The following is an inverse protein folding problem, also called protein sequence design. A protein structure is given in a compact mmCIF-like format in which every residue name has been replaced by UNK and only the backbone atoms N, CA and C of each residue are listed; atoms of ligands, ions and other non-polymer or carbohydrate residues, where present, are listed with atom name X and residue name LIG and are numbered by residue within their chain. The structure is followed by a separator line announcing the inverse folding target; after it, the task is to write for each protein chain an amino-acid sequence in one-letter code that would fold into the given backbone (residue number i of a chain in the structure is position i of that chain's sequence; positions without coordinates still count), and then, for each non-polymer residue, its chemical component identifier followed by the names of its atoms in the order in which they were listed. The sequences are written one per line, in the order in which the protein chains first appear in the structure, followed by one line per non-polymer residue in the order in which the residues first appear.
data_IF_527650074065
#
_entry.id   IF_527650074065
#
_cell.length_a   1.000
_cell.length_b   1.000
_cell.length_c   1.000
_cell.angle_alpha   90.00
_cell.angle_beta   90.00
_cell.angle_gamma   90.00
#
_symmetry.space_group_name_H-M   'P 1'
#
loop_
_entity.id
_entity.type
_entity.pdbx_description
1 polymer ?
#
# COMPACT_ATOMS: atom_id res chain seq x y z
N UNK A 1 12.92 -21.61 8.63
CA UNK A 1 13.13 -22.23 7.23
C UNK A 1 13.87 -23.06 6.71
N UNK A 2 13.62 -24.12 6.19
CA UNK A 2 14.56 -25.30 5.73
C UNK A 2 15.19 -24.78 4.30
N UNK A 3 16.67 -25.20 3.76
CA UNK A 3 16.68 -24.78 2.10
C UNK A 3 15.63 -25.10 1.73
N UNK A 4 15.28 -24.56 0.20
CA UNK A 4 14.56 -25.53 -0.54
C UNK A 4 15.76 -25.06 -1.90
N UNK A 5 15.83 -26.38 -2.73
CA UNK A 5 16.56 -26.45 -4.23
C UNK A 5 15.13 -26.14 -5.18
N UNK A 6 15.21 -24.92 -6.00
CA UNK A 6 13.96 -24.71 -6.96
C UNK A 6 14.54 -25.96 -8.45
N UNK A 7 13.40 -25.90 -9.10
CA UNK A 7 13.72 -26.66 -10.25
C UNK A 7 14.72 -26.78 -10.94
N UNK A 8 15.56 -25.38 -11.57
CA UNK A 8 16.50 -25.20 -12.25
C UNK A 8 18.34 -25.30 -10.93
N UNK A 9 17.94 -26.16 -10.09
CA UNK A 9 19.05 -26.56 -9.06
C UNK A 9 19.74 -25.32 -8.27
N UNK A 10 19.14 -24.12 -8.11
CA UNK A 10 19.26 -23.08 -6.87
C UNK A 10 18.65 -23.16 -5.66
N UNK A 11 19.56 -23.26 -4.58
CA UNK A 11 19.43 -23.57 -3.20
C UNK A 11 18.84 -21.98 -2.53
N UNK A 12 18.21 -22.12 -2.11
CA UNK A 12 17.56 -21.34 -1.14
C UNK A 12 17.68 -20.93 0.21
N UNK A 13 18.64 -20.90 1.15
CA UNK A 13 18.71 -20.70 2.43
C UNK A 13 17.68 -20.00 3.32
N UNK A 14 17.03 -18.57 2.62
CA UNK A 14 15.84 -18.12 3.25
C UNK A 14 14.52 -17.58 2.19
N UNK A 15 13.67 -17.29 2.22
CA UNK A 15 12.48 -16.86 1.38
C UNK A 15 13.21 -15.49 0.73
N UNK A 16 14.17 -15.73 -0.66
CA UNK A 16 14.70 -14.72 -1.33
C UNK A 16 14.36 -14.78 -2.66
N UNK A 17 13.26 -15.73 -3.12
CA UNK A 17 12.91 -15.75 -4.66
C UNK A 17 11.73 -16.00 -4.70
N UNK A 18 10.33 -15.38 -4.88
CA UNK A 18 8.93 -15.88 -5.09
C UNK A 18 8.77 -17.00 -5.73
N UNK A 19 7.68 -17.85 -5.30
CA UNK A 19 7.20 -19.11 -6.03
C UNK A 19 8.28 -20.04 -5.68
N UNK A 20 9.48 -20.60 -5.30
CA UNK A 20 9.72 -21.50 -5.37
C UNK A 20 9.02 -23.13 -4.20
N UNK A 21 9.38 -23.88 -4.95
CA UNK A 21 8.28 -25.13 -4.69
C UNK A 21 8.96 -25.80 -3.59
N UNK A 22 7.79 -25.86 -2.27
CA UNK A 22 8.69 -26.51 -0.90
C UNK A 22 8.22 -27.77 -1.34
N UNK A 23 9.56 -28.58 -0.80
CA UNK A 23 9.40 -29.90 -1.05
C UNK A 23 9.42 -30.29 0.69
N UNK A 24 8.09 -30.64 0.57
CA UNK A 24 7.74 -31.21 1.97
C UNK A 24 8.28 -32.13 2.50
N UNK A 25 8.85 -32.99 2.19
CA UNK A 25 9.61 -33.84 2.61
C UNK A 25 11.12 -33.33 3.36
N UNK A 26 11.27 -31.84 3.00
CA UNK A 26 12.21 -31.54 3.88
C UNK A 26 11.79 -30.70 5.03
N UNK A 27 10.63 -30.66 5.66
CA UNK A 27 10.36 -29.70 6.25
C UNK A 27 9.30 -30.76 7.47
N UNK A 28 9.24 -30.00 8.70
CA UNK A 28 8.49 -30.79 9.76
C UNK A 28 7.40 -30.09 9.85
N UNK A 29 6.07 -30.31 9.87
CA UNK A 29 4.84 -29.62 9.95
C UNK A 29 4.22 -29.59 11.55
N UNK A 30 4.15 -28.99 11.85
CA UNK A 30 3.59 -28.28 13.53
C UNK A 30 1.71 -28.16 13.62
N UNK A 31 1.11 -29.35 13.50
CA UNK A 31 -0.44 -29.37 13.54
C UNK A 31 -0.37 -29.18 15.25
N UNK A 32 -1.85 -28.26 15.04
CA UNK A 32 -2.73 -28.01 15.67
C UNK A 32 -2.53 -26.52 16.23
N UNK A 33 -1.41 -25.93 15.42
CA UNK A 33 -1.37 -24.17 15.95
C UNK A 33 -2.51 -23.32 15.70
N UNK A 34 -2.21 -22.40 16.70
CA UNK A 34 -3.69 -21.16 17.12
C UNK A 34 -4.88 -21.79 17.07
N UNK A 35 -4.91 -23.07 18.11
CA UNK A 35 -6.19 -24.06 18.16
C UNK A 35 -7.11 -22.88 19.24
N UNK A 36 -8.18 -22.92 18.26
CA UNK A 36 -9.38 -21.98 19.06
C UNK A 36 -9.54 -20.69 18.68
N UNK A 37 -8.32 -20.25 17.94
CA UNK A 37 -8.41 -18.94 17.87
C UNK A 37 -9.36 -18.59 16.42
N UNK A 38 -9.65 -17.52 16.32
CA UNK A 38 -10.63 -17.37 15.38
C UNK A 38 -10.24 -15.54 14.70
N UNK A 39 -9.77 -15.77 13.73
CA UNK A 39 -9.14 -14.45 12.86
C UNK A 39 -10.41 -14.02 12.15
N UNK A 40 -10.64 -12.70 12.39
CA UNK A 40 -11.60 -12.18 11.40
C UNK A 40 -10.90 -11.63 9.93
N UNK A 41 -11.80 -12.64 8.94
CA UNK A 41 -11.33 -12.31 7.79
C UNK A 41 -11.95 -10.72 7.34
N UNK A 42 -10.43 -10.08 6.46
CA UNK A 42 -11.00 -8.93 5.94
C UNK A 42 -10.06 -9.20 4.33
N UNK A 43 -10.86 -9.42 3.04
CA UNK A 43 -10.29 -9.35 1.62
C UNK A 43 -10.20 -8.29 1.19
N UNK A 44 -8.90 -8.27 1.16
CA UNK A 44 -8.42 -6.98 0.21
C UNK A 44 -7.02 -7.39 -0.72
N UNK A 45 -6.75 -6.51 -1.61
CA UNK A 45 -5.71 -5.89 -2.30
C UNK A 45 -4.93 -5.49 -1.65
N UNK A 46 -3.37 -5.72 -1.61
CA UNK A 46 -2.77 -5.27 -0.95
C UNK A 46 -1.56 -4.33 -2.05
N UNK A 47 -1.28 -5.05 -3.48
CA UNK A 47 -1.18 -4.50 -4.37
C UNK A 47 -2.55 -4.30 -5.29
N UNK A 48 -2.77 -2.82 -5.28
CA UNK A 48 -3.55 -2.19 -6.80
C UNK A 48 -2.97 -0.45 -6.89
N UNK A 49 -2.85 -0.64 -8.21
CA UNK A 49 -2.50 0.67 -8.53
C UNK A 49 -1.86 1.20 -10.08
N UNK A 50 -1.68 2.27 -10.39
CA UNK A 50 -1.18 2.56 -11.93
C UNK A 50 0.34 2.86 -11.98
N UNK A 51 0.96 2.60 -13.50
CA UNK A 51 2.60 2.40 -13.71
C UNK A 51 2.83 4.03 -13.77
N UNK A 52 3.57 3.86 -12.84
CA UNK A 52 4.34 5.33 -12.28
C UNK A 52 5.17 5.65 -13.70
N UNK A 53 5.59 7.08 -13.62
CA UNK A 53 6.57 7.26 -14.95
C UNK A 53 8.05 7.24 -14.82
N UNK A 54 8.77 7.28 -13.67
CA UNK A 54 9.98 7.69 -13.35
C UNK A 54 10.81 6.13 -13.77
N UNK A 55 9.92 5.03 -14.19
CA UNK A 55 11.37 4.08 -14.39
C UNK A 55 10.78 3.26 -15.44
N UNK A 56 11.07 2.00 -16.10
CA UNK A 56 10.40 1.51 -16.92
C UNK A 56 10.12 -0.16 -16.00
N UNK A 57 11.26 -0.29 -15.19
CA UNK A 57 10.84 -1.40 -14.83
C UNK A 57 10.56 -0.75 -12.90
N UNK A 58 9.84 -1.02 -12.32
CA UNK A 58 9.30 -0.97 -11.00
C UNK A 58 9.16 -2.15 -9.64
N UNK A 59 9.91 -2.19 -9.16
CA UNK A 59 9.98 -2.80 -8.09
C UNK A 59 8.15 -3.02 -6.98
N UNK A 60 7.70 -4.13 -7.33
CA UNK A 60 6.10 -4.04 -6.81
C UNK A 60 5.93 -4.19 -5.47
N UNK A 61 7.33 -4.19 -4.14
CA UNK A 61 7.33 -4.42 -3.07
C UNK A 61 6.62 -2.94 -2.45
N UNK A 62 7.56 -1.41 -2.52
CA UNK A 62 7.55 -0.26 -2.35
C UNK A 62 6.29 0.71 -2.53
N UNK A 63 5.52 0.89 -1.98
CA UNK A 63 3.98 1.98 -2.68
C UNK A 63 4.54 3.10 -2.66
N UNK A 64 4.03 3.57 -3.52
CA UNK A 64 4.18 5.03 -3.80
C UNK A 64 2.84 5.80 -4.10
N UNK A 65 2.91 6.97 -4.89
CA UNK A 65 1.94 7.95 -5.51
C UNK A 65 0.83 7.68 -6.17
N UNK A 66 1.40 6.39 -7.06
CA UNK A 66 0.38 5.80 -7.80
C UNK A 66 -0.16 4.58 -7.44
N UNK A 67 0.20 4.28 -5.73
CA UNK A 67 -0.43 3.53 -5.50
C UNK A 67 0.33 2.48 -5.63
N UNK A 68 0.04 0.85 -5.49
CA UNK A 68 1.21 -0.55 -5.83
C UNK A 68 0.82 -1.02 -3.89
N UNK A 69 1.83 -1.34 -3.49
CA UNK A 69 2.02 -2.41 -2.28
C UNK A 69 1.80 -1.59 -1.15
N UNK A 70 0.32 -1.34 -0.73
CA UNK A 70 0.11 -0.20 0.15
C UNK A 70 -0.37 -0.68 1.29
N UNK A 71 -1.13 -2.37 1.05
CA UNK A 71 -1.72 -3.15 2.16
C UNK A 71 -2.06 -2.74 3.23
N UNK A 72 -3.41 -1.73 3.24
CA UNK A 72 -4.50 -1.57 4.01
C UNK A 72 -5.16 -2.54 3.67
N UNK A 73 -5.72 -2.89 4.96
CA UNK A 73 -6.59 -4.32 4.57
C UNK A 73 -7.99 -3.79 4.54
N UNK A 74 -8.18 -2.68 4.64
CA UNK A 74 -9.35 -1.45 4.37
C UNK A 74 -9.57 -1.53 2.30
N UNK A 75 -9.05 -1.93 1.86
CA UNK A 75 -8.72 -1.49 0.15
C UNK A 75 -9.51 -2.81 -0.46
N UNK A 76 -10.87 -3.31 0.31
CA UNK A 76 -11.45 -4.70 0.20
C UNK A 76 -12.99 -4.04 -0.54
N UNK A 77 -13.63 -4.94 -0.79
CA UNK A 77 -15.09 -4.98 -0.84
C UNK A 77 -15.69 -3.44 -0.25
N UNK A 78 -16.01 -2.72 -1.58
CA UNK A 78 -17.15 -1.46 -0.70
C UNK A 78 -15.93 -0.29 -1.12
N UNK A 79 -14.71 -0.28 -1.02
CA UNK A 79 -14.09 0.13 -1.22
C UNK A 79 -13.80 1.37 -2.36
N UNK A 80 -13.61 2.60 -2.57
CA UNK A 80 -13.05 3.21 -3.75
C UNK A 80 -11.62 3.42 -3.72
N UNK A 81 -10.96 3.49 -4.48
CA UNK A 81 -9.79 4.08 -4.82
C UNK A 81 -9.48 5.25 -5.88
N UNK A 82 -8.98 5.88 -5.71
CA UNK A 82 -8.29 7.24 -6.38
C UNK A 82 -6.68 7.08 -6.57
N UNK A 83 -6.18 7.20 -7.81
CA UNK A 83 -4.83 7.20 -8.03
C UNK A 83 -4.86 8.43 -9.24
N UNK A 84 -3.68 9.11 -9.20
CA UNK A 84 -2.96 9.74 -9.72
C UNK A 84 -2.30 9.26 -11.07
N UNK A 85 -3.00 9.77 -12.14
CA UNK A 85 -2.43 8.88 -14.07
C UNK A 85 -0.57 9.77 -14.01
N UNK A 86 -0.12 8.89 -13.85
CA UNK A 86 1.34 9.33 -14.25
C UNK A 86 1.50 9.05 -15.81
N UNK A 87 0.92 8.21 -16.49
CA UNK A 87 1.62 7.87 -17.93
C UNK A 87 0.21 6.80 -18.72
N UNK A 88 0.29 7.76 -20.04
CA UNK A 88 -0.83 7.38 -20.96
C UNK A 88 -1.39 5.98 -21.03
N UNK A 89 -2.76 6.11 -20.72
CA UNK A 89 -3.35 4.91 -20.36
C UNK A 89 -3.53 4.45 -19.25
N UNK A 90 -3.36 5.36 -17.85
CA UNK A 90 -2.83 4.56 -16.43
C UNK A 90 -2.29 3.42 -15.97
N UNK A 91 -2.44 2.21 -16.65
CA UNK A 91 -2.06 0.83 -17.22
C UNK A 91 -1.74 0.23 -15.69
N UNK A 92 -3.28 0.22 -15.18
CA UNK A 92 -3.99 -0.75 -13.50
C UNK A 92 -3.36 -1.77 -13.60
N UNK A 93 -2.47 -1.89 -12.88
CA UNK A 93 -2.61 -3.66 -12.50
C UNK A 93 -2.86 -3.61 -10.89
N UNK A 94 -3.34 -5.24 -10.25
CA UNK A 94 -3.78 -5.69 -9.42
C UNK A 94 -3.27 -6.98 -9.10
N UNK A 95 -2.98 -7.48 -7.35
CA UNK A 95 -2.55 -8.24 -7.27
C UNK A 95 -2.16 -8.92 -5.45
N UNK A 96 -1.33 -8.91 -4.95
CA UNK A 96 -1.35 -9.73 -3.89
C UNK A 96 -2.59 -9.49 -2.87
N UNK A 97 -2.94 -10.28 -3.06
CA UNK A 97 -4.32 -10.68 -2.25
C UNK A 97 -5.02 -11.44 -1.43
N UNK A 98 -4.90 -10.93 0.27
CA UNK A 98 -5.24 -10.78 1.41
C UNK A 98 -6.35 -11.62 1.73
N UNK A 99 -6.54 -12.90 2.55
CA UNK A 99 -7.21 -12.97 3.19
C UNK A 99 -7.58 -12.04 4.37
N UNK A 100 -6.74 -11.59 5.05
CA UNK A 100 -7.06 -10.87 6.45
C UNK A 100 -5.75 -10.24 7.02
N UNK A 101 -5.40 -9.42 7.35
CA UNK A 101 -4.49 -8.47 8.04
C UNK A 101 -4.36 -7.62 8.55
N UNK A 102 -3.63 -7.41 10.11
CA UNK A 102 -3.69 -6.40 10.99
C UNK A 102 -2.85 -5.04 10.22
N UNK A 103 -3.05 -3.99 10.41
CA UNK A 103 -2.23 -2.43 10.72
C UNK A 103 -1.27 -2.88 11.35
N UNK A 104 -0.05 -2.79 10.61
CA UNK A 104 1.24 -2.70 10.31
C UNK A 104 1.71 -3.71 9.58
N UNK A 105 1.58 -5.13 8.90
CA UNK A 105 1.94 -6.31 8.69
C UNK A 105 3.13 -6.54 9.50
N UNK A 106 2.91 -7.01 10.48
CA UNK A 106 4.03 -7.02 11.32
C UNK A 106 5.59 -8.02 10.59
N UNK A 107 4.89 -9.27 10.46
CA UNK A 107 5.70 -10.16 10.18
C UNK A 107 6.10 -10.16 8.72
N UNK A 108 5.79 -9.50 7.81
CA UNK A 108 5.87 -9.07 6.65
C UNK A 108 5.22 -9.57 5.35
N UNK A 109 4.34 -10.28 5.52
CA UNK A 109 3.33 -10.99 4.98
C UNK A 109 1.72 -10.89 5.79
N UNK A 110 0.59 -10.86 4.92
CA UNK A 110 -0.69 -10.74 5.16
C UNK A 110 -0.92 -12.34 5.67
N UNK A 111 -2.31 -12.63 5.45
CA UNK A 111 -2.78 -14.24 4.87
C UNK A 111 -2.71 -14.21 3.39
N UNK A 112 -1.65 -14.29 2.75
CA UNK A 112 -1.54 -14.47 1.36
C UNK A 112 -2.57 -15.45 0.75
N UNK A 113 -3.65 -15.01 -0.23
CA UNK A 113 -4.62 -15.76 -0.46
C UNK A 113 -5.07 -15.65 -1.69
N UNK A 114 -5.41 -16.34 -2.62
CA UNK A 114 -5.58 -15.85 -3.94
C UNK A 114 -7.37 -15.26 -4.32
N UNK A 115 -7.59 -13.77 -4.47
CA UNK A 115 -9.18 -13.43 -4.28
C UNK A 115 -9.79 -12.92 -5.96
N UNK A 116 -10.83 -12.76 -6.12
CA UNK A 116 -11.42 -12.25 -7.38
C UNK A 116 -11.95 -10.93 -7.13
N UNK A 117 -11.34 -10.31 -7.73
CA UNK A 117 -12.47 -8.56 -7.40
C UNK A 117 -13.28 -8.62 -8.90
N UNK A 118 -14.32 -7.59 -9.06
CA UNK A 118 -14.95 -6.78 -9.69
C UNK A 118 -14.78 -5.77 -9.61
N UNK A 119 -13.95 -4.61 -10.83
CA UNK A 119 -14.05 -3.44 -10.51
C UNK A 119 -14.86 -2.48 -11.31
N UNK A 120 -15.16 -1.55 -11.06
CA UNK A 120 -15.73 -0.32 -11.93
C UNK A 120 -14.38 0.38 -12.28
N UNK A 121 -13.82 0.79 -13.42
CA UNK A 121 -12.73 1.94 -13.83
C UNK A 121 -13.52 3.49 -13.92
N UNK A 122 -13.21 4.74 -13.41
CA UNK A 122 -13.84 5.68 -13.79
C UNK A 122 -12.68 6.61 -14.11
N UNK A 123 -12.80 7.09 -15.30
CA UNK A 123 -11.69 8.21 -15.54
C UNK A 123 -12.26 9.84 -15.24
N UNK A 124 -11.72 10.74 -14.27
CA UNK A 124 -11.73 11.82 -13.74
C UNK A 124 -10.33 12.78 -14.59
N UNK A 125 -11.19 13.20 -15.56
CA UNK A 125 -10.35 14.34 -16.51
C UNK A 125 -9.55 15.46 -15.39
N UNK A 126 -8.17 15.88 -15.43
CA UNK A 126 -7.74 16.89 -14.81
C UNK A 126 -8.94 18.39 -14.60
N UNK A 127 -9.19 19.04 -15.76
CA UNK A 127 -10.09 19.98 -16.28
C UNK A 127 -11.19 19.61 -14.93
N UNK A 128 -11.78 18.94 -14.65
CA UNK A 128 -13.16 18.43 -14.02
C UNK A 128 -12.76 18.25 -12.09
N UNK A 129 -11.36 18.31 -11.65
CA UNK A 129 -10.65 17.75 -10.73
C UNK A 129 -11.14 18.74 -9.58
N UNK A 130 -11.33 20.29 -10.33
CA UNK A 130 -11.30 21.59 -9.73
C UNK A 130 -13.04 21.56 -8.79
N UNK A 131 -12.84 21.55 -7.53
CA UNK A 131 -13.77 21.81 -6.57
C UNK A 131 -14.07 20.27 -6.00
N UNK A 132 -14.03 19.53 -6.45
CA UNK A 132 -14.36 18.22 -6.01
C UNK A 132 -13.19 17.85 -5.27
N UNK A 133 -13.38 16.47 -4.32
CA UNK A 133 -12.46 15.90 -3.70
C UNK A 133 -11.02 15.35 -4.05
N UNK A 134 -11.10 15.03 -5.50
CA UNK A 134 -10.24 15.13 -6.11
C UNK A 134 -9.10 16.11 -6.82
N UNK A 135 -9.50 17.35 -6.00
CA UNK A 135 -8.71 18.65 -6.61
C UNK A 135 -7.21 18.85 -6.79
N UNK A 136 -6.80 18.32 -5.31
CA UNK A 136 -5.36 18.11 -5.24
C UNK A 136 -4.52 16.91 -5.36
N UNK A 137 -5.32 15.66 -5.95
CA UNK A 137 -5.01 14.83 -5.46
C UNK A 137 -3.89 14.45 -6.19
N UNK A 138 -2.71 14.14 -5.72
CA UNK A 138 -1.12 13.60 -5.64
C UNK A 138 -0.37 12.13 -4.84
N UNK A 139 -1.63 11.08 -4.45
CA UNK A 139 -1.64 10.16 -3.87
C UNK A 139 -2.52 9.06 -3.85
N UNK A 140 -2.49 7.92 -3.45
CA UNK A 140 -3.71 6.95 -3.41
C UNK A 140 -4.75 7.54 -2.48
N UNK A 141 -5.74 7.52 -2.10
CA UNK A 141 -6.65 8.19 -1.75
C UNK A 141 -7.86 7.10 -1.64
N UNK A 142 -8.88 6.49 -0.67
CA UNK A 142 -9.24 5.54 0.10
C UNK A 142 -10.82 6.36 0.15
N UNK A 143 -12.10 5.95 -0.35
CA UNK A 143 -13.25 6.60 -0.11
C UNK A 143 -14.43 5.08 0.37
N UNK A 144 -14.26 4.92 1.53
CA UNK A 144 -15.88 4.31 1.97
C UNK A 144 -16.52 5.02 2.25
N UNK A 145 -18.22 4.04 2.21
CA UNK A 145 -19.14 4.60 2.65
C UNK A 145 -19.15 6.20 3.67
N UNK A 146 -18.46 5.94 4.71
CA UNK A 146 -18.30 7.05 5.96
C UNK A 146 -17.20 7.59 5.84
N UNK A 147 -16.01 7.26 5.56
CA UNK A 147 -14.51 7.32 5.64
C UNK A 147 -13.86 8.20 4.21
N UNK A 148 -12.71 9.06 4.93
CA UNK A 148 -11.83 9.35 4.01
C UNK A 148 -10.58 9.00 4.02
N UNK A 149 -9.47 8.34 3.73
CA UNK A 149 -8.23 7.67 4.12
C UNK A 149 -7.18 8.26 3.35
N UNK A 150 -6.52 8.74 3.59
CA UNK A 150 -5.11 9.08 3.14
C UNK A 150 -4.20 8.27 2.98
N UNK A 151 -3.12 8.20 2.46
CA UNK A 151 -1.95 7.28 2.99
C UNK A 151 -0.94 8.00 2.99
N UNK A 152 -0.16 8.30 3.74
CA UNK A 152 1.17 8.85 4.40
C UNK A 152 2.39 7.89 3.99
N UNK A 153 3.49 8.24 2.94
CA UNK A 153 4.34 6.74 3.44
C UNK A 153 5.96 7.90 3.58
N UNK A 154 6.75 7.00 3.89
CA UNK A 154 8.02 7.43 4.18
C UNK A 154 8.71 8.33 3.47
N UNK A 155 8.38 8.08 1.90
CA UNK A 155 8.76 9.00 0.79
C UNK A 155 7.07 8.80 0.17
N UNK A 156 6.69 10.57 -0.31
CA UNK A 156 5.49 10.59 -0.99
C UNK A 156 5.80 9.71 -2.28
N UNK A 157 6.64 10.18 -3.05
CA UNK A 157 7.47 9.74 -4.51
C UNK A 157 8.35 9.51 -4.10
N UNK A 158 9.12 8.02 -3.55
CA UNK A 158 10.35 7.67 -3.53
C UNK A 158 10.83 7.63 -4.74
N UNK A 159 10.52 6.88 -6.30
CA UNK A 159 11.16 7.17 -7.03
C UNK A 159 12.01 8.36 -8.11
N UNK A 160 10.99 9.40 -7.56
CA UNK A 160 11.90 11.17 -7.84
C UNK A 160 12.44 11.48 -6.64
N UNK A 161 12.28 11.21 -5.21
CA UNK A 161 12.84 11.90 -3.79
C UNK A 161 14.18 10.87 -4.01
N UNK A 162 14.49 10.24 -4.17
CA UNK A 162 15.41 9.35 -3.97
C UNK A 162 16.72 8.62 -5.17
N UNK A 163 15.89 9.40 -6.49
CA UNK A 163 16.86 9.78 -7.21
C UNK A 163 17.11 8.49 -7.83
N UNK A 164 18.05 7.94 -8.82
CA UNK A 164 18.72 6.89 -9.40
C UNK A 164 18.70 5.53 -9.01
N UNK A 165 18.68 5.44 -7.36
CA UNK A 165 19.11 4.62 -6.02
C UNK A 165 18.18 4.14 -5.81
N UNK A 166 16.86 5.02 -6.25
CA UNK A 166 15.53 4.59 -5.06
C UNK A 166 14.86 3.85 -4.87
N UNK A 167 14.99 2.26 -6.06
CA UNK A 167 14.71 0.85 -5.92
C UNK A 167 15.69 0.30 -4.92
N UNK A 168 16.92 0.52 -4.52
CA UNK A 168 17.72 -0.04 -3.55
C UNK A 168 17.73 0.83 -2.46
N UNK A 169 17.50 2.20 -2.35
CA UNK A 169 18.00 3.17 -1.55
C UNK A 169 16.77 3.37 -0.34
N UNK A 170 15.53 2.75 -0.76
CA UNK A 170 14.52 2.80 -0.22
C UNK A 170 14.08 1.74 1.05
N UNK A 171 14.91 0.75 0.71
CA UNK A 171 15.25 -0.44 2.21
C UNK A 171 15.88 -0.06 3.25
N UNK A 172 16.90 1.27 2.92
CA UNK A 172 17.52 1.20 3.46
C UNK A 172 16.90 3.04 4.39
N UNK A 173 16.03 3.69 4.19
CA UNK A 173 15.25 5.04 4.88
C UNK A 173 13.88 4.69 5.05
N UNK A 174 13.88 3.48 5.39
CA UNK A 174 12.45 3.32 6.06
C UNK A 174 11.75 4.14 7.40
N UNK A 175 10.91 4.71 7.58
CA UNK A 175 10.50 5.29 8.99
C UNK A 175 9.15 5.71 8.90
N UNK A 176 8.60 5.41 9.92
CA UNK A 176 7.53 5.75 10.43
C UNK A 176 7.11 7.11 10.51
N UNK A 177 7.91 8.13 11.09
CA UNK A 177 7.81 9.47 11.39
C UNK A 177 8.39 9.71 10.06
N UNK A 178 8.46 9.73 8.84
CA UNK A 178 8.56 10.59 7.75
C UNK A 178 6.80 10.09 7.43
N UNK A 179 6.21 8.59 6.87
CA UNK A 179 5.46 8.28 6.67
C UNK A 179 4.00 9.26 7.52
N UNK A 180 4.34 9.52 8.98
CA UNK A 180 3.48 10.50 9.55
C UNK A 180 3.21 11.83 9.26
N UNK A 181 4.50 12.13 8.71
CA UNK A 181 4.87 13.98 8.02
C UNK A 181 4.06 13.55 6.79
N UNK A 182 4.13 12.93 6.25
CA UNK A 182 3.56 12.93 4.67
C UNK A 182 2.03 12.57 5.34
N UNK A 183 1.80 12.16 5.68
CA UNK A 183 0.16 11.63 6.28
C UNK A 183 -0.72 12.52 7.15
N UNK A 184 0.13 13.77 7.38
CA UNK A 184 -0.15 14.85 7.64
C UNK A 184 0.00 16.04 6.96
N UNK A 185 0.78 16.19 5.89
CA UNK A 185 0.78 17.02 4.86
C UNK A 185 -0.47 16.96 3.90
N UNK A 186 -0.64 15.20 4.04
CA UNK A 186 -1.75 14.99 3.22
C UNK A 186 -3.63 15.21 3.31
N UNK A 187 -3.48 15.09 4.30
CA UNK A 187 -4.51 15.62 5.54
C UNK A 187 -4.52 16.44 5.22
N UNK A 188 -3.82 17.58 5.69
CA UNK A 188 -3.82 18.61 5.78
C UNK A 188 -3.92 19.68 4.18
N UNK A 189 -3.73 18.94 3.08
CA UNK A 189 -3.93 19.91 1.81
C UNK A 189 -5.47 19.02 1.46
N UNK A 190 -5.62 18.07 2.00
CA UNK A 190 -7.28 17.20 1.78
C UNK A 190 -8.17 18.16 2.17
N UNK A 191 -8.12 18.48 3.55
CA UNK A 191 -8.82 19.50 4.48
C UNK A 191 -9.21 21.10 3.86
N UNK A 192 -7.88 21.34 3.65
CA UNK A 192 -7.39 23.04 3.19
C UNK A 192 -8.00 22.82 1.62
N UNK A 193 -7.72 22.04 0.89
CA UNK A 193 -8.50 22.15 -0.71
C UNK A 193 -10.19 21.65 -0.69
N UNK A 194 -9.78 20.70 -0.30
CA UNK A 194 -11.20 20.32 -0.30
C UNK A 194 -12.75 20.71 0.25
N UNK A 195 -11.98 20.87 1.55
CA UNK A 195 -13.17 21.19 2.89
C UNK A 195 -13.28 22.98 3.21
N UNK A 196 -12.14 23.41 1.91
CA UNK A 196 -11.91 24.87 2.09
C UNK A 196 -11.72 25.23 3.66
N UNK A 197 -11.50 24.62 4.51
CA UNK A 197 -10.44 25.43 5.86
C UNK A 197 -9.16 25.73 5.89
N UNK A 198 -8.59 26.93 6.36
CA UNK A 198 -7.68 27.33 6.60
C UNK A 198 -6.59 26.48 7.24
N UNK A 199 -5.20 26.49 7.17
CA UNK A 199 -4.44 25.63 7.94
C UNK A 199 -4.62 25.60 8.96
N UNK A 200 -4.94 26.58 10.16
CA UNK A 200 -4.89 26.15 11.63
C UNK A 200 -6.46 25.36 12.25
N UNK A 201 -7.46 26.10 11.33
CA UNK A 201 -8.77 24.97 11.30
C UNK A 201 -8.15 23.69 10.96
N UNK A 202 -7.17 23.33 10.05
CA UNK A 202 -7.09 21.88 9.19
C UNK A 202 -6.16 21.01 10.41
N UNK A 203 -5.46 22.07 11.20
CA UNK A 203 -4.32 21.36 12.06
C UNK A 203 -4.99 21.14 13.22
N UNK A 204 -5.98 21.91 13.79
CA UNK A 204 -6.78 21.62 15.06
C UNK A 204 -7.67 20.71 14.79
N UNK A 205 -8.35 20.31 13.74
CA UNK A 205 -9.04 19.06 13.22
C UNK A 205 -8.43 18.29 13.27
N UNK A 206 -6.92 18.22 12.61
CA UNK A 206 -6.18 16.57 12.45
C UNK A 206 -6.09 16.75 14.05
N UNK A 207 -5.89 17.14 14.72
CA UNK A 207 -5.25 17.01 16.11
C UNK A 207 -6.44 16.26 17.14
N UNK A 208 -7.62 16.81 16.86
CA UNK A 208 -8.65 16.16 17.49
C UNK A 208 -9.93 15.46 16.96
N UNK A 209 -9.53 15.03 15.72
CA UNK A 209 -10.64 14.20 14.85
C UNK A 209 -10.09 13.80 14.32
N UNK A 210 -8.92 13.47 13.37
CA UNK A 210 -8.63 12.69 12.85
C UNK A 210 -7.81 11.68 13.39
N UNK A 211 -7.35 10.28 13.01
CA UNK A 211 -6.74 8.82 13.78
C UNK A 211 -5.69 8.49 12.43
N UNK A 212 -4.28 8.38 12.91
CA UNK A 212 -3.60 8.10 12.16
C UNK A 212 -3.21 6.74 12.46
N UNK A 213 -2.99 6.07 12.04
CA UNK A 213 -2.66 4.03 11.86
C UNK A 213 -1.40 3.87 11.40
N UNK A 214 -0.42 2.92 11.77
CA UNK A 214 0.27 2.22 10.90
C UNK A 214 -0.49 1.70 9.86
N UNK A 215 0.04 1.48 8.95
CA UNK A 215 -0.56 0.39 8.04
C UNK A 215 0.29 -0.58 7.17
N UNK A 216 1.19 -0.48 7.21
CA UNK A 216 2.51 -1.30 7.03
C UNK A 216 3.83 -0.86 7.40
N UNK A 217 4.98 -1.78 8.01
CA UNK A 217 6.00 -1.50 8.58
C UNK A 217 7.80 -2.33 7.93
N UNK A 218 6.90 -3.21 6.34
CA UNK A 218 7.78 -4.20 6.18
C UNK A 218 8.15 -3.79 3.93
N UNK A 219 7.49 -2.86 3.49
CA UNK A 219 7.58 -3.25 2.29
C UNK A 219 8.21 -1.72 1.68
N UNK A 220 9.79 -1.39 2.66
CA UNK A 220 10.65 -0.61 2.34
C UNK A 220 10.02 1.24 1.92
N UNK A 221 9.18 1.46 1.91
CA UNK A 221 8.48 2.39 1.36
C UNK A 221 7.35 2.28 2.96
N UNK A 222 7.76 2.49 4.61
CA UNK A 222 6.82 2.21 5.21
C UNK A 222 5.25 3.68 4.91
N UNK A 223 4.30 2.64 5.41
CA UNK A 223 3.04 3.27 5.38
C UNK A 223 2.21 4.10 7.01
N UNK A 224 1.46 5.00 6.61
CA UNK A 224 0.90 5.44 7.80
C UNK A 224 -0.37 6.15 7.17
#
# INVERSE_FOLDING_TARGET
WTPQTDPSGVVHKTIDYPGVPVDHSTVTENHGILKNVRIPVRPHFGVIGLAPKEAEFVDSIPPSYTGGNIDNWRIGKGATMYYPVAVEGGLLSVGDSHASQGDSELCGTAIECSLNGTFQIILHKKADLAGTALEALDYPMLETQGEWLVHGFSFANYLSELGSGAQTEIYKKSSVDLALRDAFRKMRKFLMTTKKLTEDEAISLISLGVDFGVTQVVDGNWGV
#
